data_IF_402742338717
#
_entry.id   IF_402742338717
#
_cell.length_a   1.000
_cell.length_b   1.000
_cell.length_c   1.000
_cell.angle_alpha   90.00
_cell.angle_beta   90.00
_cell.angle_gamma   90.00
#
_symmetry.space_group_name_H-M   'P 1'
#
loop_
_entity.id
_entity.type
_entity.pdbx_description
1 polymer ?
#
# COMPACT_ATOMS: atom_id res chain seq x y z
N UNK A 1 24.50 -20.01 -10.23
CA UNK A 1 23.47 -19.94 -9.20
C UNK A 1 23.27 -18.30 -8.79
N UNK A 2 23.39 -17.37 -9.54
CA UNK A 2 22.66 -16.11 -9.54
C UNK A 2 22.24 -15.37 -8.40
N UNK A 3 22.45 -15.11 -7.24
CA UNK A 3 22.17 -14.70 -6.07
C UNK A 3 22.45 -12.80 -6.62
N UNK A 4 21.55 -12.40 -5.76
CA UNK A 4 21.69 -10.95 -5.55
C UNK A 4 20.85 -9.88 -7.40
N UNK A 5 19.49 -9.90 -6.41
CA UNK A 5 18.75 -8.47 -6.93
C UNK A 5 18.25 -7.72 -5.66
N UNK A 6 19.40 -7.20 -5.19
CA UNK A 6 19.09 -6.16 -4.02
C UNK A 6 18.81 -5.03 -5.27
N UNK A 7 17.52 -4.89 -5.34
CA UNK A 7 17.17 -2.93 -5.33
C UNK A 7 16.26 -2.65 -5.25
N UNK A 8 16.53 -1.42 -4.15
CA UNK A 8 15.47 -0.08 -4.12
C UNK A 8 14.81 -0.70 -3.17
N UNK A 9 15.10 0.29 -1.97
CA UNK A 9 13.93 -0.15 -0.63
C UNK A 9 14.40 1.41 -0.85
N UNK A 10 12.85 2.13 -0.75
CA UNK A 10 12.36 3.48 -0.85
C UNK A 10 11.47 3.81 -1.92
N UNK A 11 10.21 3.20 -1.94
CA UNK A 11 9.20 3.40 -2.98
C UNK A 11 8.07 4.12 -2.37
N UNK A 12 8.02 4.76 -1.09
CA UNK A 12 6.82 5.18 -0.66
C UNK A 12 6.77 5.03 1.05
N UNK A 13 6.86 6.12 1.69
CA UNK A 13 6.33 6.98 2.86
C UNK A 13 4.64 6.61 2.84
N UNK A 14 3.85 5.69 3.04
CA UNK A 14 2.73 5.57 2.93
C UNK A 14 2.53 6.27 4.23
N UNK A 15 1.87 7.80 4.18
CA UNK A 15 1.01 8.65 5.15
C UNK A 15 -0.17 8.23 5.75
N UNK A 16 -0.18 6.88 6.46
CA UNK A 16 -1.98 6.57 6.48
C UNK A 16 -2.46 6.91 7.55
N UNK A 17 -2.79 8.34 7.68
CA UNK A 17 -3.78 8.75 8.69
C UNK A 17 -4.95 9.52 8.15
N UNK A 18 -5.54 9.12 6.98
CA UNK A 18 -6.69 9.02 6.69
C UNK A 18 -8.16 8.70 6.39
N UNK A 19 -9.12 9.21 7.71
CA UNK A 19 -10.41 8.59 7.76
C UNK A 19 -10.86 8.02 6.31
N UNK A 20 -10.93 7.42 6.06
CA UNK A 20 -12.06 6.50 4.68
C UNK A 20 -13.50 7.05 5.23
N UNK A 21 -13.78 8.05 4.17
CA UNK A 21 -15.24 9.14 4.46
C UNK A 21 -15.99 7.77 2.78
N UNK A 22 -14.90 7.28 2.22
CA UNK A 22 -15.41 6.15 0.86
C UNK A 22 -14.69 5.92 0.49
N UNK A 23 -14.74 4.17 0.71
CA UNK A 23 -13.71 3.13 0.80
C UNK A 23 -13.25 3.25 -1.19
N UNK A 24 -14.50 3.76 -1.62
CA UNK A 24 -13.96 3.38 -3.10
C UNK A 24 -12.96 4.85 -4.06
N UNK A 25 -13.74 5.96 -3.47
CA UNK A 25 -12.88 7.06 -3.56
C UNK A 25 -11.25 7.18 -2.92
N UNK A 26 -11.34 6.96 -1.86
CA UNK A 26 -9.98 7.50 -0.97
C UNK A 26 -9.46 5.86 -1.53
N UNK A 27 -9.98 4.44 -2.21
CA UNK A 27 -8.72 3.37 -2.39
C UNK A 27 -8.03 3.85 -3.66
N UNK A 28 -8.71 4.30 -4.72
CA UNK A 28 -8.15 5.01 -6.17
C UNK A 28 -7.67 5.89 -5.56
N UNK A 29 -7.46 7.05 -5.15
CA UNK A 29 -6.74 7.58 -4.63
C UNK A 29 -5.48 7.52 -3.95
N UNK A 30 -5.33 6.39 -2.96
CA UNK A 30 -3.90 6.24 -2.33
C UNK A 30 -3.93 4.82 -3.60
N UNK A 31 -4.29 3.90 -4.26
CA UNK A 31 -3.55 3.40 -5.35
C UNK A 31 -2.80 4.49 -6.66
N UNK A 32 -3.14 5.64 -6.76
CA UNK A 32 -3.06 6.37 -7.72
C UNK A 32 -1.42 7.07 -6.76
N UNK A 33 -1.62 7.60 -5.86
CA UNK A 33 -0.57 8.31 -5.47
C UNK A 33 0.62 6.82 -4.71
N UNK A 34 0.42 5.48 -4.78
CA UNK A 34 1.24 4.81 -4.92
C UNK A 34 1.97 4.65 -6.37
N UNK A 35 1.44 4.42 -7.46
CA UNK A 35 1.83 4.20 -8.51
C UNK A 35 2.33 5.53 -8.75
N UNK A 36 2.06 6.72 -8.05
CA UNK A 36 3.58 7.55 -8.50
C UNK A 36 4.30 8.05 -7.50
N UNK A 37 4.38 7.37 -6.52
CA UNK A 37 5.92 6.96 -5.28
C UNK A 37 6.28 6.00 -5.77
N UNK A 38 6.15 4.88 -6.82
CA UNK A 38 6.49 3.79 -7.55
C UNK A 38 7.49 4.84 -8.89
N UNK A 39 7.14 5.89 -9.15
CA UNK A 39 7.33 6.50 -10.66
C UNK A 39 9.41 5.79 -10.95
N UNK A 40 9.34 5.52 -11.97
CA UNK A 40 10.57 4.88 -12.36
C UNK A 40 10.89 3.73 -11.88
N UNK A 41 9.78 2.64 -11.02
CA UNK A 41 10.20 1.61 -11.13
C UNK A 41 8.92 0.84 -11.29
N UNK A 42 9.34 -0.12 -12.63
CA UNK A 42 8.07 -0.78 -13.35
C UNK A 42 7.48 -1.95 -12.14
N UNK A 43 9.17 -2.56 -11.60
CA UNK A 43 8.11 -3.52 -10.95
C UNK A 43 7.04 -3.68 -9.42
N UNK A 44 7.85 -2.14 -9.11
CA UNK A 44 6.67 -1.45 -7.85
C UNK A 44 5.24 -1.00 -8.63
N UNK A 45 5.55 -0.38 -9.46
CA UNK A 45 4.09 0.32 -10.41
C UNK A 45 3.20 -1.38 -10.57
N UNK A 46 3.81 -2.17 -11.22
CA UNK A 46 3.04 -3.89 -11.41
C UNK A 46 2.50 -4.59 -10.01
N UNK A 47 3.18 -4.42 -8.74
CA UNK A 47 3.65 -4.55 -7.75
C UNK A 47 1.95 -4.12 -7.06
N UNK A 48 2.23 -2.72 -7.24
CA UNK A 48 0.57 -2.25 -6.57
C UNK A 48 -0.73 -2.23 -7.13
N UNK A 49 -0.62 -2.24 -8.61
CA UNK A 49 -1.80 -2.50 -9.69
C UNK A 49 -2.33 -3.66 -9.44
N UNK A 50 -1.23 -5.38 -9.38
CA UNK A 50 -1.74 -6.17 -9.07
C UNK A 50 -2.06 -7.05 -7.51
N UNK A 51 -1.70 -6.12 -6.36
CA UNK A 51 -1.31 -6.53 -5.40
C UNK A 51 -2.63 -5.12 -4.32
N UNK A 52 -2.91 -4.48 -4.78
CA UNK A 52 -3.24 -3.27 -4.07
C UNK A 52 -4.27 -3.69 -3.28
N UNK A 53 -5.27 -4.52 -4.49
CA UNK A 53 -7.03 -4.25 -4.21
C UNK A 53 -7.21 -5.35 -3.07
N UNK A 54 -6.39 -6.41 -2.85
CA UNK A 54 -6.62 -7.46 -2.33
C UNK A 54 -5.78 -6.94 -1.16
N UNK A 55 -4.73 -6.28 -0.63
CA UNK A 55 -4.33 -5.57 0.36
C UNK A 55 -5.08 -4.79 1.16
N UNK A 56 -5.38 -3.67 0.46
CA UNK A 56 -6.09 -2.89 0.86
C UNK A 56 -7.47 -3.84 1.31
N UNK A 57 -8.12 -4.30 0.55
CA UNK A 57 -9.25 -4.95 1.11
C UNK A 57 -8.90 -6.03 2.45
N UNK A 58 -7.62 -6.39 3.12
CA UNK A 58 -7.18 -7.19 4.29
C UNK A 58 -7.44 -6.03 5.17
N UNK A 59 -6.60 -4.96 4.90
CA UNK A 59 -6.18 -3.97 6.36
C UNK A 59 -7.09 -2.56 6.22
N UNK A 60 -8.47 -2.70 5.50
CA UNK A 60 -9.35 -1.87 5.58
C UNK A 60 -10.30 -2.36 6.53
N UNK A 61 -10.07 -1.57 7.81
CA UNK A 61 -11.24 -1.87 8.62
C UNK A 61 -12.28 -1.50 8.22
N UNK A 62 -13.78 -1.63 8.20
CA UNK A 62 -14.77 -1.47 8.39
C UNK A 62 -15.37 -0.39 9.26
N UNK A 63 -15.38 0.78 9.43
CA UNK A 63 -15.72 1.53 10.76
C UNK A 63 -17.08 1.17 11.23
N UNK A 64 -17.12 1.23 12.79
CA UNK A 64 -18.28 0.23 13.40
C UNK A 64 -19.37 2.01 13.57
N UNK A 65 -20.75 1.60 14.63
CA UNK A 65 -21.34 2.67 15.20
C UNK A 65 -20.50 3.74 16.13
N UNK A 66 -19.40 3.65 16.44
CA UNK A 66 -18.34 4.42 16.77
C UNK A 66 -17.27 4.55 16.53
N UNK A 67 -17.05 4.39 15.55
CA UNK A 67 -15.49 4.38 15.44
C UNK A 67 -15.59 4.20 13.14
N UNK A 68 -15.03 5.44 13.01
CA UNK A 68 -14.55 5.75 11.32
C UNK A 68 -13.96 4.29 10.95
N UNK A 69 -13.88 4.24 9.78
CA UNK A 69 -13.16 3.44 9.38
C UNK A 69 -11.85 4.02 8.49
N UNK A 70 -10.62 2.85 8.77
CA UNK A 70 -9.88 3.31 8.83
C UNK A 70 -9.01 2.24 7.71
N UNK A 71 -7.84 2.78 7.67
CA UNK A 71 -6.62 1.67 6.96
C UNK A 71 -5.57 1.38 7.86
N UNK A 72 -5.25 0.16 8.30
CA UNK A 72 -4.80 -0.53 9.27
C UNK A 72 -3.38 -0.53 8.33
N UNK A 73 -2.51 0.39 8.39
CA UNK A 73 -1.08 0.90 7.47
C UNK A 73 -0.16 -0.29 7.69
N UNK A 74 0.25 -0.78 8.91
CA UNK A 74 1.07 -1.50 9.20
C UNK A 74 0.71 -3.04 8.21
N UNK A 75 -0.66 -3.13 8.84
CA UNK A 75 -1.04 -4.63 7.88
C UNK A 75 -1.41 -4.61 6.33
N UNK A 76 -1.60 -3.41 5.67
CA UNK A 76 -1.17 -2.65 3.90
C UNK A 76 -0.38 -3.08 3.76
N UNK A 77 0.93 -2.30 4.47
CA UNK A 77 2.38 -2.30 3.66
C UNK A 77 3.02 -3.96 3.80
N UNK A 78 2.56 -4.98 5.06
CA UNK A 78 2.76 -6.00 5.10
C UNK A 78 2.66 -7.01 3.91
N UNK A 79 0.94 -6.49 3.71
CA UNK A 79 1.03 -7.42 2.76
C UNK A 79 1.38 -6.83 1.07
N UNK A 80 1.40 -5.63 0.76
CA UNK A 80 2.21 -5.33 -0.11
C UNK A 80 3.71 -5.81 -0.32
N UNK A 81 4.57 -5.76 1.12
CA UNK A 81 5.46 -6.25 0.91
C UNK A 81 6.03 -7.71 0.86
N UNK A 82 5.14 -8.54 1.70
CA UNK A 82 4.68 -10.26 1.00
C UNK A 82 4.23 -10.67 0.37
N UNK A 83 3.55 -9.71 -0.67
CA UNK A 83 3.13 -10.38 -2.15
C UNK A 83 3.80 -9.63 -3.43
N UNK A 84 4.85 -8.97 -2.75
CA UNK A 84 5.79 -7.59 -3.82
C UNK A 84 7.49 -8.21 -3.34
N UNK A 85 8.21 -7.35 -3.87
CA UNK A 85 9.42 -7.27 -2.65
C UNK A 85 9.36 -6.16 -1.92
N UNK A 86 10.16 -5.95 -0.77
CA UNK A 86 9.82 -4.58 0.27
C UNK A 86 10.23 -3.12 -0.58
N UNK A 87 8.79 -2.69 -0.43
CA UNK A 87 9.03 -1.52 -1.51
C UNK A 87 8.38 -0.39 -0.41
N UNK A 88 7.87 -0.40 0.68
CA UNK A 88 7.11 0.76 1.39
C UNK A 88 7.43 0.30 2.88
N UNK A 89 6.98 1.14 3.29
CA UNK A 89 7.51 1.78 4.43
C UNK A 89 6.60 2.89 5.29
N UNK A 90 5.65 2.35 6.88
CA UNK A 90 4.84 3.13 7.17
C UNK A 90 5.93 4.38 7.91
N UNK A 91 5.93 5.66 8.20
CA UNK A 91 6.39 6.51 8.32
C UNK A 91 5.62 6.72 9.74
N UNK A 92 6.36 6.14 10.83
CA UNK A 92 5.57 6.66 12.56
C UNK A 92 5.80 8.11 12.91
#
# INVERSE_FOLDING_TARGET
>A
MGKRVLFGVLAGVVALGMKFYNKSTDSQELKAHLVSLCAGNSRCVQSVETNFEACFDQAYKMGGRRTASHLESDEFVACMNNRGATYFRVKK
#
